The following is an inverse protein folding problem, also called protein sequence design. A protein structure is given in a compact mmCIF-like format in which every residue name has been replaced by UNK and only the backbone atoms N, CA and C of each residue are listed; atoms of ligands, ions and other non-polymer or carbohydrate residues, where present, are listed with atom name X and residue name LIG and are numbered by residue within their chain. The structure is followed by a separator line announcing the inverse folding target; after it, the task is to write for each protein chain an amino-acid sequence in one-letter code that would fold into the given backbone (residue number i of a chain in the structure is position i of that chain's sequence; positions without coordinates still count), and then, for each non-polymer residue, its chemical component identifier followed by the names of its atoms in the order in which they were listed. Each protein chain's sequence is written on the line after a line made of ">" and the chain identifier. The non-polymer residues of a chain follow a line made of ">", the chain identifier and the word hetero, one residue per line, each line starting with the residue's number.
data_IF_590370331478
#
_entry.id   IF_590370331478
#
_cell.length_a   1.000
_cell.length_b   1.000
_cell.length_c   1.000
_cell.angle_alpha   90.00
_cell.angle_beta   90.00
_cell.angle_gamma   90.00
#
_symmetry.space_group_name_H-M   'P 1'
#
loop_
_entity.id
_entity.type
_entity.pdbx_description
1 polymer ?
#
# COMPACT_ATOMS: atom_id res chain seq x y z
N UNK A 1 -23.28 -40.82 52.20
CA UNK A 1 -23.86 -39.87 51.24
C UNK A 1 -22.78 -38.47 50.54
N UNK A 2 -21.87 -37.59 51.73
CA UNK A 2 -21.55 -36.67 51.22
C UNK A 2 -20.56 -36.76 50.54
N UNK A 3 -19.79 -37.86 50.85
CA UNK A 3 -18.33 -38.29 50.34
C UNK A 3 -18.43 -38.62 48.61
N UNK A 4 -19.48 -39.69 48.20
CA UNK A 4 -19.93 -40.10 47.47
C UNK A 4 -20.25 -39.10 46.11
N UNK A 5 -20.27 -38.16 46.66
CA UNK A 5 -21.42 -36.94 45.65
C UNK A 5 -20.01 -35.73 45.83
N UNK A 6 -19.37 -35.41 46.35
CA UNK A 6 -18.36 -34.71 46.09
C UNK A 6 -16.99 -35.21 45.26
N UNK A 7 -16.95 -36.92 45.37
CA UNK A 7 -15.84 -37.24 44.47
C UNK A 7 -16.96 -37.61 42.94
N UNK A 8 -18.00 -37.71 42.71
CA UNK A 8 -18.61 -37.66 41.73
C UNK A 8 -18.53 -36.23 40.86
N UNK A 9 -19.06 -35.52 41.20
CA UNK A 9 -18.29 -34.02 40.96
C UNK A 9 -17.47 -33.63 40.62
N UNK A 10 -15.72 -33.86 41.34
CA UNK A 10 -14.71 -33.81 40.87
C UNK A 10 -14.26 -34.60 39.71
N UNK A 11 -15.21 -36.29 39.30
CA UNK A 11 -15.23 -37.07 37.92
C UNK A 11 -16.01 -36.00 37.25
N UNK A 12 -16.94 -35.52 36.97
CA UNK A 12 -17.86 -34.76 36.34
C UNK A 12 -17.30 -33.55 36.22
N UNK A 13 -16.46 -32.92 37.13
CA UNK A 13 -15.16 -31.43 36.77
C UNK A 13 -14.33 -31.77 35.73
N UNK A 14 -13.39 -32.80 36.03
CA UNK A 14 -12.40 -33.54 35.05
C UNK A 14 -12.60 -33.80 34.14
N UNK A 15 -14.05 -34.56 33.50
CA UNK A 15 -14.77 -34.91 32.51
C UNK A 15 -14.82 -33.85 31.72
N UNK A 16 -15.77 -32.69 31.94
CA UNK A 16 -16.00 -31.45 31.50
C UNK A 16 -14.83 -30.48 30.86
N UNK A 17 -13.69 -30.20 32.01
CA UNK A 17 -12.18 -29.52 31.39
C UNK A 17 -11.60 -30.96 30.61
N UNK A 18 -12.17 -31.78 30.45
CA UNK A 18 -11.16 -32.90 29.60
C UNK A 18 -12.05 -32.97 28.00
N UNK A 19 -13.59 -32.47 27.65
CA UNK A 19 -13.93 -32.35 26.84
C UNK A 19 -13.78 -30.79 26.47
N UNK A 20 -13.73 -29.49 26.93
CA UNK A 20 -13.35 -28.50 26.47
C UNK A 20 -12.04 -28.36 25.73
N UNK A 21 -11.18 -28.79 26.92
CA UNK A 21 -9.73 -28.86 25.93
C UNK A 21 -9.77 -29.72 24.37
N UNK A 22 -10.19 -30.73 24.34
CA UNK A 22 -10.66 -31.47 23.08
C UNK A 22 -11.59 -30.51 22.24
N UNK A 23 -12.38 -30.00 22.30
CA UNK A 23 -12.84 -29.13 21.65
C UNK A 23 -11.83 -27.81 21.14
N UNK A 24 -11.45 -27.50 21.74
CA UNK A 24 -10.32 -25.95 21.72
C UNK A 24 -9.16 -26.50 20.62
N UNK A 25 -8.21 -27.93 21.15
CA UNK A 25 -8.09 -28.34 20.43
C UNK A 25 -8.27 -28.71 18.39
N UNK A 26 -9.72 -29.22 18.45
CA UNK A 26 -10.19 -29.25 17.16
C UNK A 26 -10.02 -28.11 16.99
N UNK A 27 -10.72 -26.47 17.13
CA UNK A 27 -11.12 -25.73 16.85
C UNK A 27 -9.77 -25.10 16.54
N UNK A 28 -8.32 -25.02 16.71
CA UNK A 28 -7.70 -24.73 16.99
C UNK A 28 -7.11 -25.81 15.46
N UNK A 29 -7.38 -26.65 15.48
CA UNK A 29 -7.32 -27.38 14.22
C UNK A 29 -7.43 -27.23 12.62
N UNK A 30 -8.90 -27.24 13.19
CA UNK A 30 -9.75 -26.46 12.00
C UNK A 30 -8.98 -25.09 11.32
N UNK A 31 -8.70 -24.10 12.24
CA UNK A 31 -8.54 -22.79 12.04
C UNK A 31 -7.02 -22.92 11.68
N UNK A 32 -5.83 -23.67 11.92
CA UNK A 32 -4.36 -24.59 11.26
C UNK A 32 -4.98 -25.00 9.46
N UNK A 33 -5.91 -26.20 9.26
CA UNK A 33 -6.45 -26.02 8.32
C UNK A 33 -6.82 -25.33 7.23
N UNK A 34 -7.29 -24.50 7.49
CA UNK A 34 -7.92 -23.16 6.89
C UNK A 34 -7.01 -21.91 6.68
N UNK A 35 -5.93 -21.92 7.57
CA UNK A 35 -4.58 -20.69 6.80
C UNK A 35 -3.30 -21.55 6.78
N UNK A 36 -3.53 -23.31 6.06
CA UNK A 36 -2.38 -23.64 5.49
C UNK A 36 -3.06 -23.21 3.52
N UNK A 37 -3.98 -23.47 3.58
CA UNK A 37 -4.24 -23.13 1.54
C UNK A 37 -3.65 -21.57 1.66
N UNK A 38 -4.00 -20.37 2.37
CA UNK A 38 -4.07 -19.37 2.26
C UNK A 38 -2.04 -18.70 2.19
N UNK A 39 -1.57 -19.54 3.09
CA UNK A 39 -0.12 -19.66 3.15
C UNK A 39 0.52 -20.15 1.71
N UNK A 40 0.05 -21.34 1.26
CA UNK A 40 0.04 -21.68 0.27
C UNK A 40 0.18 -21.24 -1.06
N UNK A 41 -0.59 -20.40 -0.91
CA UNK A 41 -1.39 -19.07 -1.99
C UNK A 41 -0.82 -18.07 -1.84
N UNK A 42 -0.25 -17.55 -0.35
CA UNK A 42 1.01 -16.53 -0.76
C UNK A 42 2.04 -16.76 -1.29
N UNK A 43 2.61 -18.20 -1.28
CA UNK A 43 4.02 -18.36 -1.79
C UNK A 43 4.09 -18.07 -3.07
N UNK A 44 2.94 -19.31 -3.62
CA UNK A 44 2.30 -19.01 -5.02
C UNK A 44 2.11 -17.82 -5.75
N UNK A 45 1.61 -17.07 -5.50
CA UNK A 45 1.42 -15.55 -5.67
C UNK A 45 3.03 -15.00 -5.54
N UNK A 46 3.95 -15.18 -4.42
CA UNK A 46 5.41 -14.55 -4.41
C UNK A 46 5.98 -14.97 -5.24
N UNK A 47 6.01 -16.31 -5.99
CA UNK A 47 6.79 -16.78 -6.97
C UNK A 47 6.45 -16.76 -8.23
N UNK A 48 5.14 -16.55 -8.28
CA UNK A 48 4.29 -15.52 -9.59
C UNK A 48 4.74 -14.45 -10.45
N UNK A 49 4.73 -13.73 -8.90
CA UNK A 49 5.44 -12.24 -8.66
C UNK A 49 6.84 -12.23 -9.05
N UNK A 50 7.43 -13.27 -8.41
CA UNK A 50 9.08 -13.08 -8.91
C UNK A 50 9.39 -13.53 -10.59
N UNK A 51 8.56 -14.51 -11.48
CA UNK A 51 8.69 -15.12 -11.93
C UNK A 51 8.11 -13.68 -13.30
N UNK A 52 6.83 -12.96 -13.35
CA UNK A 52 6.91 -11.56 -14.20
C UNK A 52 7.74 -10.91 -13.61
N UNK A 53 8.49 -10.74 -12.78
CA UNK A 53 9.34 -9.71 -12.84
C UNK A 53 11.06 -10.16 -12.96
N UNK A 54 11.11 -11.01 -13.15
CA UNK A 54 11.95 -12.11 -14.52
C UNK A 54 11.94 -12.20 -15.78
N UNK A 55 10.74 -12.06 -16.18
CA UNK A 55 9.76 -12.18 -17.55
C UNK A 55 9.76 -10.59 -18.23
N UNK A 56 9.67 -9.96 -17.43
CA UNK A 56 9.74 -8.18 -17.71
C UNK A 56 10.77 -7.88 -17.71
N UNK A 57 11.87 -8.38 -17.12
CA UNK A 57 13.32 -8.39 -17.15
C UNK A 57 13.63 -7.97 -18.81
N UNK A 58 13.27 -6.88 -19.50
CA UNK A 58 13.98 -6.69 -20.99
C UNK A 58 15.56 -7.11 -20.84
N UNK A 59 16.16 -7.83 -21.87
CA UNK A 59 17.38 -7.26 -21.76
C UNK A 59 17.89 -6.42 -22.33
N UNK A 60 17.87 -5.06 -21.56
CA UNK A 60 18.74 -4.00 -21.46
C UNK A 60 19.49 -3.99 -20.50
N UNK A 61 20.43 -4.81 -20.36
CA UNK A 61 21.23 -5.55 -18.95
C UNK A 61 22.27 -5.07 -19.30
N UNK A 62 22.73 -3.06 -19.18
CA UNK A 62 23.37 -1.98 -18.29
C UNK A 62 22.88 -2.53 -17.31
N UNK A 63 23.59 -2.96 -16.27
CA UNK A 63 22.90 -2.77 -14.88
C UNK A 63 23.26 -1.23 -14.58
N UNK A 64 22.77 -0.64 -14.31
CA UNK A 64 21.88 0.56 -13.98
C UNK A 64 22.85 1.17 -13.09
N UNK A 65 23.77 2.45 -13.57
CA UNK A 65 24.74 2.69 -12.77
C UNK A 65 23.72 3.77 -11.01
N UNK A 66 24.67 3.42 -10.31
CA UNK A 66 23.90 4.43 -9.35
C UNK A 66 23.40 5.56 -9.02
N UNK A 67 23.73 6.31 -10.26
CA UNK A 67 23.33 7.96 -10.80
C UNK A 67 22.21 7.58 -11.51
N UNK A 68 21.77 6.64 -12.52
CA UNK A 68 20.90 6.36 -13.19
C UNK A 68 19.76 6.18 -12.29
N UNK A 69 20.23 4.90 -11.34
CA UNK A 69 19.13 4.54 -10.37
C UNK A 69 17.78 6.18 -9.57
N UNK A 70 19.56 6.91 -9.33
CA UNK A 70 18.51 7.93 -8.37
C UNK A 70 18.22 8.92 -9.10
N UNK A 71 18.58 9.50 -10.81
CA UNK A 71 17.72 9.78 -11.52
C UNK A 71 16.26 9.35 -11.56
N UNK A 72 16.55 7.78 -12.04
CA UNK A 72 15.28 7.38 -12.02
C UNK A 72 13.76 7.72 -11.24
N UNK A 73 14.80 7.65 -9.51
CA UNK A 73 14.00 8.13 -8.67
C UNK A 73 13.50 9.47 -8.52
N UNK A 74 14.18 10.58 -8.87
CA UNK A 74 14.02 11.73 -8.79
C UNK A 74 12.86 12.14 -9.59
N UNK A 75 12.77 11.16 -11.32
CA UNK A 75 11.74 11.79 -11.82
C UNK A 75 10.63 10.99 -11.72
N UNK A 76 10.63 10.18 -10.58
CA UNK A 76 8.63 9.43 -10.35
C UNK A 76 8.54 10.09 -9.42
N UNK A 77 9.11 10.90 -8.15
CA UNK A 77 9.19 11.65 -7.23
C UNK A 77 8.41 13.27 -8.00
N UNK A 78 9.20 13.80 -9.10
CA UNK A 78 8.99 14.54 -10.36
C UNK A 78 7.43 14.16 -10.61
N UNK A 79 7.05 13.23 -10.86
CA UNK A 79 5.70 12.80 -11.54
C UNK A 79 5.13 12.93 -10.51
N UNK A 80 5.30 12.25 -9.74
CA UNK A 80 4.22 12.33 -8.25
C UNK A 80 4.07 13.82 -7.93
N UNK A 81 4.57 15.18 -8.00
CA UNK A 81 4.67 16.32 -7.26
C UNK A 81 3.55 16.78 -8.48
N UNK A 82 3.53 16.60 -10.18
CA UNK A 82 3.23 16.99 -10.94
C UNK A 82 1.52 16.73 -10.92
N UNK A 83 1.53 14.86 -10.31
CA UNK A 83 0.38 14.88 -10.32
C UNK A 83 -1.10 15.66 -8.98
N UNK A 84 0.03 16.10 -7.96
CA UNK A 84 -0.30 16.35 -6.90
C UNK A 84 -0.50 17.64 -7.16
N UNK A 85 -0.35 18.93 -8.04
CA UNK A 85 -0.45 20.09 -8.69
C UNK A 85 -1.93 19.75 -9.40
N UNK A 86 -1.74 18.85 -10.32
CA UNK A 86 -2.85 18.78 -10.76
C UNK A 86 -4.66 18.31 -10.17
N UNK A 87 -4.08 18.03 -9.03
CA UNK A 87 -5.18 17.34 -7.79
C UNK A 87 -5.62 18.76 -7.05
N UNK A 88 -4.13 19.62 -7.05
CA UNK A 88 -5.10 20.66 -6.47
C UNK A 88 -5.68 21.61 -7.21
N UNK A 89 -5.29 21.97 -8.15
CA UNK A 89 -6.11 22.62 -9.41
C UNK A 89 -7.41 21.98 -9.68
N UNK A 90 -7.78 20.70 -8.93
CA UNK A 90 -9.02 19.84 -9.77
C UNK A 90 -9.76 20.50 -8.60
N UNK A 91 -8.94 20.18 -7.32
CA UNK A 91 -9.79 20.59 -5.82
C UNK A 91 -10.31 21.90 -5.92
N UNK A 92 -9.59 22.89 -6.41
CA UNK A 92 -10.00 24.08 -6.41
C UNK A 92 -11.15 24.44 -6.98
N UNK A 93 -11.83 23.61 -8.24
CA UNK A 93 -12.94 23.70 -8.76
C UNK A 93 -14.08 22.54 -8.25
N UNK A 94 -13.68 22.05 -7.61
CA UNK A 94 -14.25 20.51 -7.23
C UNK A 94 -14.69 20.66 -5.88
N UNK A 95 -14.81 21.73 -4.84
CA UNK A 95 -15.40 21.89 -3.51
C UNK A 95 -14.32 21.41 -2.60
N UNK A 96 -12.82 21.78 -2.75
CA UNK A 96 -11.69 20.91 -2.17
C UNK A 96 -11.71 20.04 -2.26
N UNK A 97 -12.60 18.94 -3.24
CA UNK A 97 -12.15 17.43 -2.65
C UNK A 97 -10.87 16.81 -3.72
N UNK A 98 -10.22 16.40 -3.27
CA UNK A 98 -9.01 15.12 -4.38
C UNK A 98 -10.06 14.43 -5.42
N UNK A 99 -9.22 14.16 -6.32
CA UNK A 99 -10.29 13.38 -7.23
C UNK A 99 -10.21 12.11 -6.75
N UNK A 100 -11.70 11.44 -7.04
CA UNK A 100 -11.52 9.94 -7.26
C UNK A 100 -10.77 9.02 -7.91
N UNK A 101 -10.04 9.82 -9.13
CA UNK A 101 -9.69 8.84 -9.91
C UNK A 101 -8.88 9.95 -11.26
N UNK A 102 -7.70 9.55 -11.42
CA UNK A 102 -6.94 10.36 -12.64
C UNK A 102 -7.52 11.02 -13.60
N UNK A 103 -8.37 10.21 -14.27
CA UNK A 103 -9.45 10.56 -15.23
C UNK A 103 -10.39 11.96 -14.86
N UNK A 104 -10.42 11.94 -13.47
CA UNK A 104 -11.23 13.21 -13.22
C UNK A 104 -10.46 14.40 -13.24
N UNK A 105 -8.97 14.27 -12.84
CA UNK A 105 -8.32 15.17 -12.83
C UNK A 105 -7.39 15.52 -14.37
N UNK A 106 -7.92 14.73 -15.49
CA UNK A 106 -7.37 14.89 -16.63
C UNK A 106 -6.96 16.29 -17.28
N UNK A 107 -7.61 17.03 -17.14
CA UNK A 107 -7.88 18.32 -17.78
C UNK A 107 -7.23 18.91 -17.40
N UNK A 108 -6.76 18.60 -15.84
CA UNK A 108 -5.51 19.78 -15.32
C UNK A 108 -4.28 19.48 -15.39
N UNK A 109 -3.89 17.90 -15.42
CA UNK A 109 -2.77 17.58 -16.15
C UNK A 109 -2.39 18.31 -17.63
N UNK A 110 -3.31 18.40 -18.61
CA UNK A 110 -2.11 19.53 -19.73
C UNK A 110 -1.71 21.05 -18.73
N UNK A 111 -2.33 21.70 -17.99
CA UNK A 111 -1.66 22.60 -17.14
C UNK A 111 -0.71 22.41 -16.26
N UNK A 112 -0.80 20.89 -15.89
CA UNK A 112 0.68 21.19 -14.66
C UNK A 112 1.60 20.31 -15.16
N UNK A 113 1.60 20.06 -16.41
CA UNK A 113 2.92 18.94 -17.22
C UNK A 113 2.91 20.32 -18.58
N UNK A 114 2.68 21.19 -18.39
CA UNK A 114 3.13 22.67 -18.90
C UNK A 114 4.39 23.19 -19.33
N UNK A 115 5.03 23.24 -18.18
CA UNK A 115 6.27 23.34 -17.58
C UNK A 115 7.29 22.27 -17.79
N UNK A 116 6.40 21.10 -17.85
CA UNK A 116 7.57 19.84 -17.96
C UNK A 116 6.93 18.38 -18.81
N UNK A 117 7.73 18.56 -20.14
CA UNK A 117 7.24 17.84 -21.38
C UNK A 117 7.31 16.33 -20.87
N UNK A 118 7.62 15.72 -19.40
CA UNK A 118 7.48 14.52 -19.51
C UNK A 118 6.42 13.69 -20.08
N UNK A 119 5.44 13.95 -19.73
CA UNK A 119 4.10 13.21 -20.17
C UNK A 119 3.25 14.25 -21.57
N UNK A 120 3.97 14.66 -22.45
CA UNK A 120 3.66 15.28 -23.97
C UNK A 120 3.05 14.12 -24.80
N UNK A 121 2.85 12.57 -23.95
CA UNK A 121 1.85 11.24 -25.00
C UNK A 121 1.09 10.83 -23.80
N UNK A 122 -0.35 10.77 -24.45
CA UNK A 122 -1.31 9.80 -23.65
C UNK A 122 -0.92 8.49 -23.37
N UNK A 123 0.00 8.05 -24.17
CA UNK A 123 0.75 6.61 -24.21
C UNK A 123 1.60 6.23 -22.67
N UNK A 124 2.22 7.50 -22.60
CA UNK A 124 3.40 7.93 -21.54
C UNK A 124 2.09 8.41 -19.88
N UNK A 125 1.50 9.24 -20.47
CA UNK A 125 0.70 9.47 -19.29
C UNK A 125 -0.40 8.11 -18.48
N UNK A 126 -0.73 7.17 -19.66
CA UNK A 126 -1.54 5.87 -19.24
C UNK A 126 -0.51 5.03 -18.62
N UNK A 127 0.60 4.74 -19.01
CA UNK A 127 1.65 4.22 -18.95
C UNK A 127 2.06 4.38 -16.88
N UNK A 128 2.06 5.77 -17.24
CA UNK A 128 2.75 6.76 -15.83
C UNK A 128 1.52 6.38 -14.31
N UNK A 129 0.34 6.69 -14.70
CA UNK A 129 -0.62 6.51 -13.87
C UNK A 129 -1.19 5.11 -12.92
N UNK A 130 -0.84 4.42 -14.17
CA UNK A 130 -0.63 2.93 -14.17
C UNK A 130 0.44 2.71 -12.83
N UNK A 131 1.37 3.12 -12.65
CA UNK A 131 2.29 3.03 -11.52
C UNK A 131 1.91 3.64 -10.31
N UNK A 132 1.09 4.52 -10.29
CA UNK A 132 0.35 5.18 -9.37
C UNK A 132 -0.82 4.97 -8.46
N UNK A 133 -1.03 5.21 -7.51
CA UNK A 133 -2.84 5.26 -6.73
C UNK A 133 -3.13 6.19 -5.78
N UNK A 134 -4.15 6.56 -5.93
CA UNK A 134 -4.64 7.57 -5.13
C UNK A 134 -5.74 7.43 -4.03
N UNK A 135 -4.61 7.05 -2.86
CA UNK A 135 -5.39 6.72 -1.66
C UNK A 135 -6.18 7.79 -0.44
N UNK A 136 -5.98 9.54 -0.78
CA UNK A 136 -7.45 9.56 -0.56
C UNK A 136 -7.98 10.72 -1.29
N UNK A 137 -8.81 10.61 -1.17
CA UNK A 137 -10.35 11.29 -1.90
C UNK A 137 -11.26 12.08 -0.94
N UNK A 138 -10.73 12.58 -0.07
CA UNK A 138 -11.21 13.42 0.76
C UNK A 138 -11.42 15.15 0.72
N UNK A 139 -12.15 16.06 1.39
CA UNK A 139 -11.75 17.50 1.19
C UNK A 139 -10.25 17.75 2.09
N UNK A 140 -9.40 18.97 1.00
CA UNK A 140 -8.20 19.32 1.72
C UNK A 140 -8.53 20.19 2.52
N UNK A 141 -9.76 20.52 3.06
CA UNK A 141 -9.95 21.48 3.81
C UNK A 141 -10.23 20.66 5.17
N UNK A 142 -10.38 19.94 5.07
CA UNK A 142 -10.76 18.66 6.23
C UNK A 142 -9.02 17.88 7.11
N UNK A 143 -8.76 18.54 6.24
CA UNK A 143 -6.79 17.93 6.92
C UNK A 143 -6.54 18.72 7.43
N UNK A 144 -5.78 18.37 8.79
CA UNK A 144 -5.55 19.47 9.85
C UNK A 144 -4.13 19.33 9.97
N UNK A 145 -3.21 18.00 9.02
CA UNK A 145 -2.28 17.70 8.78
C UNK A 145 -1.53 17.51 7.42
N UNK A 146 -1.96 18.00 6.22
CA UNK A 146 -1.78 18.08 4.84
C UNK A 146 -0.35 17.42 5.04
N UNK A 147 0.37 17.44 5.49
CA UNK A 147 1.92 17.56 4.95
C UNK A 147 2.08 16.43 5.55
N UNK A 148 1.39 15.50 6.28
CA UNK A 148 1.27 13.85 6.91
C UNK A 148 0.77 13.24 6.21
N UNK A 149 -0.48 13.48 5.53
CA UNK A 149 -1.30 12.80 4.68
C UNK A 149 -1.06 12.65 3.11
N UNK A 150 -1.02 11.30 3.24
CA UNK A 150 -0.80 10.84 1.77
C UNK A 150 -2.02 10.53 0.90
N UNK A 151 -1.80 11.44 -0.55
CA UNK A 151 -3.16 11.47 -1.55
C UNK A 151 -2.27 10.59 -2.03
N UNK A 152 -1.22 10.38 -2.58
CA UNK A 152 -0.58 9.25 -4.61
C UNK A 152 0.37 8.54 -3.27
N UNK A 153 0.27 7.13 -3.93
CA UNK A 153 1.70 6.87 -3.92
C UNK A 153 1.99 5.39 -4.73
N UNK A 154 3.28 4.86 -4.82
CA UNK A 154 3.54 4.23 -6.08
C UNK A 154 2.85 2.65 -5.88
N UNK A 155 1.97 2.01 -6.67
CA UNK A 155 1.82 0.84 -6.50
C UNK A 155 3.35 -0.20 -6.39
N UNK A 156 3.78 -0.08 -6.32
CA UNK A 156 5.29 -0.78 -6.26
C UNK A 156 6.21 -0.04 -6.13
N UNK A 157 6.86 -0.83 -5.08
CA UNK A 157 8.12 -0.07 -4.14
C UNK A 157 9.79 -1.03 -4.72
N UNK A 158 10.67 0.02 -5.26
CA UNK A 158 11.55 -0.56 -6.27
C UNK A 158 13.01 -0.81 -4.89
N UNK A 159 13.79 -1.65 -5.42
CA UNK A 159 14.84 -2.01 -4.57
C UNK A 159 15.95 -1.34 -5.16
N UNK A 160 17.15 -0.77 -4.21
CA UNK A 160 18.26 -0.54 -4.76
C UNK A 160 19.44 -1.41 -4.56
N UNK A 161 20.29 -1.96 -5.65
CA UNK A 161 21.16 -2.78 -5.58
C UNK A 161 22.10 -2.92 -4.20
N UNK A 162 21.98 -2.47 -3.22
CA UNK A 162 22.22 -2.30 -1.62
C UNK A 162 21.18 -3.35 -0.83
N UNK A 163 20.22 -3.54 -1.66
CA UNK A 163 19.06 -4.72 -1.21
C UNK A 163 17.93 -3.51 -0.25
N UNK A 164 17.83 -2.20 -0.24
CA UNK A 164 16.95 -1.38 0.12
C UNK A 164 15.73 -1.02 -0.37
N UNK A 165 15.04 -1.26 -0.01
CA UNK A 165 13.63 -0.91 -1.07
C UNK A 165 12.97 1.19 -0.70
N UNK A 166 12.59 1.45 -1.91
CA UNK A 166 11.95 2.77 -1.66
C UNK A 166 10.78 2.69 -2.29
N UNK A 167 10.06 3.68 -1.83
CA UNK A 167 8.62 3.96 -2.50
C UNK A 167 8.17 5.44 -2.60
N UNK A 168 8.35 5.69 -3.82
CA UNK A 168 7.36 7.25 -3.49
C UNK A 168 5.85 7.73 -3.19
N UNK A 169 5.54 8.32 -2.59
CA UNK A 169 4.52 9.24 -2.04
C UNK A 169 4.74 10.77 -2.54
N UNK A 170 2.97 10.94 -2.52
CA UNK A 170 2.61 12.17 -2.79
C UNK A 170 1.47 12.92 -1.19
N UNK A 171 1.60 13.71 -0.88
CA UNK A 171 1.29 14.22 0.46
C UNK A 171 0.10 15.40 0.07
N UNK A 172 -0.83 15.61 0.63
CA UNK A 172 -1.96 16.88 0.67
C UNK A 172 -1.48 17.92 0.36
N UNK A 173 -0.21 18.20 0.99
CA UNK A 173 0.28 19.90 0.82
C UNK A 173 0.89 20.18 -0.63
N UNK A 174 1.01 18.97 -1.86
CA UNK A 174 1.63 18.76 -2.53
C UNK A 174 2.75 18.71 -2.56
N UNK A 175 3.66 18.25 -1.85
CA UNK A 175 5.13 17.64 -1.66
C UNK A 175 4.92 16.01 -2.07
N UNK A 176 6.27 16.01 -2.62
CA UNK A 176 6.72 14.27 -2.96
C UNK A 176 7.87 14.01 -2.38
N UNK A 177 7.45 12.68 -1.57
CA UNK A 177 8.74 11.84 -1.17
C UNK A 177 9.25 10.83 -0.94
N UNK A 178 10.13 10.56 -0.99
CA UNK A 178 11.09 9.02 -1.37
C UNK A 178 10.84 8.57 0.20
N UNK A 179 10.34 7.52 0.77
CA UNK A 179 10.68 6.76 1.56
C UNK A 179 11.05 5.29 1.62
N UNK A 180 12.35 4.83 2.86
CA UNK A 180 13.03 3.83 2.19
C UNK A 180 12.77 2.95 3.13
N UNK A 181 12.82 1.65 3.10
CA UNK A 181 12.66 0.51 4.04
C UNK A 181 13.47 -1.10 3.79
N UNK A 182 14.27 -1.48 4.73
CA UNK A 182 15.24 -2.39 5.02
C UNK A 182 14.26 -3.80 3.82
N UNK A 183 13.11 -3.92 4.45
CA UNK A 183 12.39 -5.58 3.87
C UNK A 183 11.24 -4.84 3.04
N UNK A 184 11.22 -3.63 2.59
CA UNK A 184 9.99 -3.56 1.38
C UNK A 184 8.68 -3.46 2.37
N UNK A 185 8.30 -3.65 3.67
CA UNK A 185 6.93 -3.21 4.11
C UNK A 185 7.12 -1.59 4.61
N UNK A 186 5.69 -1.30 3.97
CA UNK A 186 5.69 -0.05 4.23
C UNK A 186 4.40 0.28 5.39
N UNK A 187 3.35 -0.96 5.69
CA UNK A 187 2.25 -0.63 5.99
C UNK A 187 2.26 0.36 7.64
N UNK A 188 3.26 0.08 8.01
CA UNK A 188 3.17 1.23 9.48
C UNK A 188 3.68 2.24 9.35
N UNK A 189 4.39 2.65 8.26
CA UNK A 189 4.46 3.98 7.98
C UNK A 189 3.14 4.55 6.99
N UNK A 190 2.81 4.05 6.03
CA UNK A 190 1.27 3.88 5.45
C UNK A 190 0.47 4.52 6.40
N UNK A 191 0.23 3.55 7.44
CA UNK A 191 -0.91 3.90 8.40
C UNK A 191 -1.00 4.90 9.39
N UNK A 192 0.27 5.55 9.76
CA UNK A 192 0.40 7.13 10.36
C UNK A 192 0.51 8.36 9.29
N UNK A 193 0.39 7.62 8.39
CA UNK A 193 0.31 8.74 7.33
C UNK A 193 -1.04 8.68 6.50
N UNK A 194 -2.02 7.88 7.28
CA UNK A 194 -3.63 8.21 6.39
C UNK A 194 -4.19 8.96 7.48
N UNK A 195 -4.97 9.95 6.57
CA UNK A 195 -5.68 10.75 7.27
C UNK A 195 -7.12 9.75 7.99
N UNK A 196 -6.98 9.46 9.27
CA UNK A 196 -8.53 9.12 10.37
C UNK A 196 -9.01 10.45 9.51
N UNK A 197 -10.40 9.95 9.08
CA UNK A 197 -11.22 10.75 8.67
C UNK A 197 -11.75 11.39 9.76
N UNK A 198 -11.70 12.63 9.79
CA UNK A 198 -12.78 13.21 11.26
C UNK A 198 -14.06 12.62 11.68
N UNK A 199 -14.60 11.95 12.26
CA UNK A 199 -15.51 10.84 12.45
C UNK A 199 -16.54 11.41 11.97
N UNK A 200 -17.63 10.12 11.78
CA UNK A 200 -18.54 10.51 11.03
C UNK A 200 -19.98 11.12 11.94
#
# INVERSE_FOLDING_TARGET
>A
MQSERERLSDLLAQASGADDRSSELMRLRDEAAMLRPQTNDLAALQEENRRLREQNAQPSDQAKTPLQLKEEVVARARVAKDFLFAFVLYSLDNQDQFPASFDQAARYFADAFSADPVLDDLAQFTQVTNQFEIVYRGSRNALTNAGNVIVLREKQAHQWPDGTWSRVYGFADGASQTHSSADGNFDAWEKEHTSTPANQ
#
